data_IF_948467642704
#
_entry.id   IF_948467642704
#
_cell.length_a   1.000
_cell.length_b   1.000
_cell.length_c   1.000
_cell.angle_alpha   90.00
_cell.angle_beta   90.00
_cell.angle_gamma   90.00
#
_symmetry.space_group_name_H-M   'P 1'
#
loop_
_entity.id
_entity.type
_entity.pdbx_description
1 polymer ?
#
# COMPACT_ATOMS: atom_id res chain seq x y z
N UNK A 1 28.95 34.01 16.85
CA UNK A 1 29.59 33.16 17.00
C UNK A 1 29.47 31.90 18.13
N UNK A 2 28.54 31.32 17.56
CA UNK A 2 27.63 30.22 18.82
C UNK A 2 28.58 28.89 18.25
N UNK A 3 29.32 28.48 19.56
CA UNK A 3 29.79 27.46 19.82
C UNK A 3 29.07 25.94 19.63
N UNK A 4 28.86 25.28 18.86
CA UNK A 4 27.94 23.89 18.99
C UNK A 4 28.80 23.16 19.54
N UNK A 5 28.97 22.93 20.82
CA UNK A 5 29.35 21.67 21.44
C UNK A 5 29.06 20.16 20.82
N UNK A 6 30.03 19.27 20.27
CA UNK A 6 29.44 18.26 19.81
C UNK A 6 29.28 17.04 20.83
N UNK A 7 27.71 16.45 20.99
CA UNK A 7 27.65 15.54 22.17
C UNK A 7 28.81 14.16 21.75
N UNK A 8 29.70 13.73 22.44
CA UNK A 8 30.22 12.79 22.16
C UNK A 8 29.36 11.59 23.16
N UNK A 9 28.59 10.36 22.20
CA UNK A 9 28.01 9.24 22.93
C UNK A 9 29.31 7.98 22.81
N UNK A 10 29.34 8.05 24.56
CA UNK A 10 30.24 6.92 25.16
C UNK A 10 29.02 5.95 25.30
N UNK A 11 29.26 5.16 24.01
CA UNK A 11 28.74 3.75 24.39
C UNK A 11 29.11 2.86 25.45
N UNK A 12 28.64 2.00 26.18
CA UNK A 12 28.48 1.24 27.13
C UNK A 12 28.89 -0.09 26.68
N UNK A 13 30.27 -0.18 26.90
CA UNK A 13 30.31 -1.66 26.51
C UNK A 13 29.46 -2.69 27.23
N UNK A 14 28.85 -3.48 26.11
CA UNK A 14 27.91 -4.89 26.91
C UNK A 14 29.12 -5.83 27.61
N UNK A 15 28.74 -6.29 29.07
CA UNK A 15 29.80 -6.94 29.60
C UNK A 15 30.22 -8.57 28.63
N UNK A 16 30.74 -9.27 28.71
CA UNK A 16 31.81 -10.36 28.20
C UNK A 16 30.67 -11.35 28.79
N UNK A 17 29.66 -11.83 29.69
CA UNK A 17 28.54 -12.35 29.80
C UNK A 17 27.63 -12.05 29.13
N UNK A 18 26.93 -10.78 28.74
CA UNK A 18 25.79 -10.42 27.47
C UNK A 18 26.39 -11.80 25.98
N UNK A 19 27.66 -11.26 25.76
CA UNK A 19 28.39 -12.02 24.72
C UNK A 19 27.85 -13.43 24.72
N UNK A 20 28.22 -13.94 26.04
CA UNK A 20 28.12 -15.91 26.39
C UNK A 20 26.72 -16.23 26.43
N UNK A 21 25.49 -15.16 26.97
CA UNK A 21 24.64 -15.62 26.99
C UNK A 21 24.36 -15.42 25.07
N UNK A 22 24.41 -14.69 24.43
CA UNK A 22 23.81 -14.57 23.09
C UNK A 22 24.76 -15.46 21.88
N UNK A 23 25.78 -16.30 22.42
CA UNK A 23 26.10 -17.38 22.09
C UNK A 23 25.72 -18.25 22.49
N UNK A 24 25.29 -19.00 23.35
CA UNK A 24 24.61 -20.21 24.01
C UNK A 24 23.14 -20.14 23.36
N UNK A 25 22.50 -18.86 23.48
CA UNK A 25 20.93 -18.83 22.10
C UNK A 25 21.04 -19.13 20.71
N UNK A 26 22.31 -18.55 20.00
CA UNK A 26 22.60 -18.79 18.98
C UNK A 26 22.66 -20.22 18.60
N UNK A 27 23.61 -20.68 19.33
CA UNK A 27 23.81 -22.30 19.28
C UNK A 27 22.53 -23.30 19.49
N UNK A 28 21.82 -22.94 20.59
CA UNK A 28 20.46 -23.75 20.67
C UNK A 28 19.16 -23.81 19.74
N UNK A 29 19.32 -21.95 18.85
CA UNK A 29 18.78 -22.26 18.20
C UNK A 29 19.19 -22.81 16.63
N UNK A 30 20.65 -22.91 16.49
CA UNK A 30 21.20 -23.81 15.20
C UNK A 30 20.63 -24.99 15.22
N UNK A 31 20.49 -26.24 16.82
CA UNK A 31 20.48 -27.49 16.87
C UNK A 31 18.83 -27.77 16.92
N UNK A 32 17.82 -26.58 17.05
CA UNK A 32 16.92 -26.72 16.78
C UNK A 32 16.53 -27.18 15.17
N UNK A 33 17.20 -25.84 14.52
CA UNK A 33 16.99 -26.21 13.36
C UNK A 33 17.55 -27.54 12.19
N UNK A 34 18.55 -27.95 12.78
CA UNK A 34 18.95 -29.32 12.36
C UNK A 34 18.76 -30.40 12.62
N UNK A 35 17.67 -30.60 14.04
CA UNK A 35 16.70 -31.42 13.98
C UNK A 35 14.99 -31.37 13.52
N UNK A 36 15.15 -30.09 12.96
CA UNK A 36 13.65 -29.79 12.65
C UNK A 36 13.48 -30.22 10.89
N UNK A 37 14.82 -30.65 10.45
CA UNK A 37 14.99 -31.20 8.98
C UNK A 37 14.76 -32.24 8.93
N UNK A 38 13.18 -32.93 8.91
CA UNK A 38 13.20 -34.28 8.66
C UNK A 38 11.20 -34.69 8.04
N UNK A 39 11.39 -33.24 7.52
CA UNK A 39 9.88 -33.70 6.64
C UNK A 39 9.52 -32.48 6.16
N UNK A 40 10.37 -31.79 4.89
CA UNK A 40 9.57 -30.93 3.89
C UNK A 40 8.59 -32.14 2.66
N UNK A 41 7.39 -31.69 2.68
CA UNK A 41 6.80 -31.81 1.19
C UNK A 41 7.63 -30.52 0.43
N UNK A 42 7.71 -31.38 -0.54
CA UNK A 42 7.90 -30.45 -2.12
C UNK A 42 7.22 -29.12 -2.35
N UNK A 43 7.32 -28.22 -2.25
CA UNK A 43 6.35 -26.83 -2.61
C UNK A 43 6.17 -27.00 -4.00
N UNK A 44 4.54 -27.00 -4.39
CA UNK A 44 4.24 -26.51 -5.63
C UNK A 44 5.08 -26.02 -6.49
N UNK A 45 5.60 -25.67 -8.34
CA UNK A 45 6.02 -24.96 -8.81
C UNK A 45 4.82 -23.57 -9.28
N UNK A 46 5.49 -22.99 -8.94
CA UNK A 46 4.78 -21.26 -9.78
C UNK A 46 4.51 -21.38 -10.88
N UNK A 47 3.29 -20.97 -10.93
CA UNK A 47 2.65 -21.14 -12.38
C UNK A 47 3.56 -19.84 -13.59
N UNK A 48 3.75 -20.13 -14.20
CA UNK A 48 4.32 -19.73 -15.49
C UNK A 48 3.54 -18.53 -15.94
N UNK A 49 4.04 -17.17 -16.63
CA UNK A 49 3.33 -16.31 -16.80
C UNK A 49 2.12 -16.24 -18.23
N UNK A 50 1.07 -16.49 -18.42
CA UNK A 50 0.12 -16.64 -19.24
C UNK A 50 0.06 -15.70 -20.24
N UNK A 51 0.95 -16.56 -21.27
CA UNK A 51 0.59 -15.81 -22.48
C UNK A 51 -0.91 -16.26 -23.07
N UNK A 52 -1.40 -15.37 -23.71
CA UNK A 52 -2.49 -15.58 -25.14
C UNK A 52 -4.17 -16.06 -24.32
N UNK A 53 -4.64 -14.48 -24.40
CA UNK A 53 -6.01 -14.48 -24.25
C UNK A 53 -6.60 -15.03 -25.99
N UNK A 54 -6.68 -15.90 -26.10
CA UNK A 54 -8.03 -16.42 -27.11
C UNK A 54 -9.59 -15.81 -27.29
N UNK A 55 -9.80 -15.07 -27.85
CA UNK A 55 -11.35 -14.61 -27.84
C UNK A 55 -12.35 -15.79 -28.15
N UNK A 56 -13.40 -16.30 -27.32
CA UNK A 56 -14.29 -17.16 -28.42
C UNK A 56 -14.93 -16.62 -28.87
N UNK A 57 -15.12 -16.93 -30.36
CA UNK A 57 -16.61 -16.67 -31.56
C UNK A 57 -18.07 -17.26 -30.72
N UNK A 58 -18.72 -15.99 -31.92
CA UNK A 58 -20.36 -15.82 -31.40
C UNK A 58 -20.69 -17.06 -32.32
N UNK A 59 -21.98 -17.89 -31.44
CA UNK A 59 -23.11 -18.77 -32.02
C UNK A 59 -24.05 -18.89 -31.19
N UNK A 60 -24.71 -18.05 -31.58
CA UNK A 60 -26.43 -18.47 -31.97
C UNK A 60 -27.91 -18.99 -31.28
N UNK A 61 -28.57 -18.53 -30.99
CA UNK A 61 -29.83 -18.42 -31.08
C UNK A 61 -30.59 -19.71 -30.66
N UNK A 62 -31.38 -19.83 -29.89
CA UNK A 62 -33.12 -20.09 -29.91
C UNK A 62 -34.00 -20.01 -29.28
N UNK A 63 -34.86 -19.06 -28.89
CA UNK A 63 -36.67 -18.99 -28.92
C UNK A 63 -36.88 -19.81 -27.64
N UNK A 64 -37.78 -18.91 -26.68
CA UNK A 64 -39.32 -18.64 -26.31
C UNK A 64 -40.18 -19.79 -26.42
N UNK A 65 -41.46 -19.73 -25.63
CA UNK A 65 -42.13 -18.60 -24.83
C UNK A 65 -42.41 -19.18 -24.04
N UNK A 66 -43.37 -17.88 -23.07
CA UNK A 66 -44.67 -18.15 -22.32
C UNK A 66 -44.77 -18.84 -21.36
N UNK A 67 -45.28 -18.25 -19.62
CA UNK A 67 -46.68 -17.44 -19.78
C UNK A 67 -47.06 -16.90 -18.59
N UNK A 68 -47.41 -15.34 -18.96
CA UNK A 68 -48.73 -14.94 -17.77
C UNK A 68 -48.76 -15.03 -16.08
N UNK A 69 -48.98 -13.81 -15.47
CA UNK A 69 -49.80 -13.92 -14.70
C UNK A 69 -49.80 -12.28 -13.84
N UNK A 70 -50.19 -11.47 -14.09
CA UNK A 70 -50.90 -10.35 -13.44
C UNK A 70 -52.22 -10.19 -12.36
N UNK A 71 -52.69 -9.18 -11.55
CA UNK A 71 -52.05 -8.01 -11.87
C UNK A 71 -52.32 -7.40 -10.41
N UNK A 72 -51.47 -6.35 -10.36
CA UNK A 72 -52.35 -5.20 -9.38
C UNK A 72 -51.62 -4.58 -8.13
N UNK A 73 -50.77 -3.68 -8.20
CA UNK A 73 -51.01 -2.55 -7.25
C UNK A 73 -50.24 -1.15 -7.85
N UNK A 74 -51.00 0.20 -7.74
CA UNK A 74 -51.13 0.77 -8.36
C UNK A 74 -50.65 1.49 -6.85
N UNK A 75 -49.32 3.00 -7.08
CA UNK A 75 -49.81 4.17 -6.54
C UNK A 75 -48.09 4.40 -5.89
N UNK A 76 -47.84 5.54 -6.77
CA UNK A 76 -47.46 6.83 -6.25
C UNK A 76 -46.42 7.46 -6.55
N UNK A 77 -46.26 8.45 -7.94
CA UNK A 77 -45.15 8.67 -8.50
C UNK A 77 -44.49 9.84 -7.38
N UNK A 78 -43.23 9.69 -6.62
CA UNK A 78 -42.79 10.86 -6.17
C UNK A 78 -41.88 10.44 -5.02
N UNK A 79 -41.01 9.81 -4.84
CA UNK A 79 -39.36 10.63 -4.50
C UNK A 79 -38.37 9.91 -4.87
N UNK A 80 -37.53 11.00 -5.27
CA UNK A 80 -36.18 11.15 -5.44
C UNK A 80 -35.69 10.83 -4.18
N UNK A 81 -35.82 9.57 -3.77
CA UNK A 81 -34.65 9.04 -2.51
C UNK A 81 -33.34 8.20 -3.00
N UNK A 82 -32.60 8.84 -2.57
CA UNK A 82 -31.34 8.56 -2.34
C UNK A 82 -31.25 7.24 -1.56
N UNK A 83 -31.04 5.84 -2.25
CA UNK A 83 -31.35 4.48 -1.03
C UNK A 83 -30.42 4.45 -0.22
N UNK A 84 -29.37 5.37 0.18
CA UNK A 84 -29.15 5.61 1.53
C UNK A 84 -29.43 6.47 2.21
N UNK A 85 -30.82 6.58 2.95
CA UNK A 85 -31.35 7.95 3.67
C UNK A 85 -30.68 7.92 4.86
N UNK A 86 -29.85 8.95 4.83
CA UNK A 86 -29.55 9.37 6.41
C UNK A 86 -28.91 8.66 7.92
N UNK A 87 -28.82 7.20 7.15
CA UNK A 87 -28.02 6.33 8.54
C UNK A 87 -26.38 6.74 8.03
N UNK A 88 -26.38 7.17 9.55
CA UNK A 88 -24.33 6.87 9.41
C UNK A 88 -24.11 5.55 9.27
N UNK A 89 -23.66 4.78 8.27
CA UNK A 89 -22.96 3.74 8.05
C UNK A 89 -21.51 3.98 9.14
N UNK A 90 -21.75 2.95 10.18
CA UNK A 90 -21.03 2.76 11.19
C UNK A 90 -19.58 1.16 10.91
N UNK A 91 -20.56 0.87 9.87
CA UNK A 91 -19.55 -0.50 9.80
C UNK A 91 -19.35 -0.50 8.10
N UNK A 92 -17.73 -0.73 7.93
CA UNK A 92 -17.75 -1.60 5.78
C UNK A 92 -18.80 -2.11 5.39
N UNK A 93 -19.08 -1.42 4.27
CA UNK A 93 -20.29 -2.54 3.80
C UNK A 93 -19.67 -2.27 2.40
N UNK A 94 -19.97 -3.38 1.18
CA UNK A 94 -20.20 -3.60 0.21
C UNK A 94 -21.26 -3.25 -0.52
N UNK A 95 -20.69 -1.84 -1.54
CA UNK A 95 -21.80 -0.94 -2.84
C UNK A 95 -22.56 -1.74 -3.81
N UNK A 96 -23.18 -1.35 -4.27
CA UNK A 96 -23.78 -1.83 -5.63
C UNK A 96 -23.10 -2.21 -6.63
N UNK A 97 -21.79 -1.42 -6.53
CA UNK A 97 -20.82 -2.04 -7.57
C UNK A 97 -19.64 -2.97 -7.28
N UNK A 98 -20.36 -3.94 -6.10
CA UNK A 98 -19.77 -5.03 -5.48
C UNK A 98 -18.16 -4.44 -4.90
N UNK A 99 -17.84 -3.15 -4.47
CA UNK A 99 -16.60 -3.12 -3.93
C UNK A 99 -16.84 -2.16 -2.60
N UNK A 100 -16.08 -2.85 -1.21
CA UNK A 100 -16.16 -2.24 -0.13
C UNK A 100 -15.68 -1.16 0.07
N UNK A 101 -16.59 -0.66 0.62
CA UNK A 101 -16.74 1.02 1.39
C UNK A 101 -16.85 1.17 2.53
N UNK A 102 -15.74 1.95 3.16
CA UNK A 102 -15.70 2.57 4.84
C UNK A 102 -15.92 3.42 5.30
N UNK A 103 -16.61 3.48 6.55
CA UNK A 103 -17.28 4.57 7.10
C UNK A 103 -16.09 6.08 7.31
N UNK A 104 -16.37 6.69 7.26
CA UNK A 104 -15.01 7.75 7.48
C UNK A 104 -14.93 8.55 8.76
N UNK A 105 -15.98 8.00 9.37
CA UNK A 105 -15.93 8.37 11.01
C UNK A 105 -14.75 7.95 11.88
N UNK A 106 -14.10 8.86 12.66
CA UNK A 106 -13.38 8.61 13.37
C UNK A 106 -11.35 8.67 12.56
N UNK A 107 -11.57 8.67 11.07
CA UNK A 107 -10.72 8.18 9.63
C UNK A 107 -10.34 10.16 9.89
N UNK A 108 -8.72 10.35 8.92
CA UNK A 108 -8.47 11.55 9.08
C UNK A 108 -9.04 11.34 7.56
N UNK A 109 -9.84 12.25 7.23
CA UNK A 109 -11.00 12.86 5.57
C UNK A 109 -9.77 14.06 5.15
N UNK A 110 -8.86 13.87 3.75
CA UNK A 110 -8.41 15.18 3.81
C UNK A 110 -9.94 15.87 2.65
N UNK A 111 -10.44 16.77 3.33
CA UNK A 111 -11.36 17.64 2.33
C UNK A 111 -11.05 18.01 1.18
N UNK A 112 -11.93 18.33 0.25
CA UNK A 112 -11.80 18.48 -1.02
C UNK A 112 -10.74 19.98 -1.48
N UNK A 113 -9.84 20.23 -0.53
CA UNK A 113 -8.87 21.24 -0.71
C UNK A 113 -8.35 21.32 -1.75
N UNK A 114 -7.86 19.77 -2.54
CA UNK A 114 -7.26 19.24 -3.51
C UNK A 114 -8.18 19.49 -5.05
N UNK A 115 -9.62 20.01 -4.73
CA UNK A 115 -10.42 20.82 -6.05
C UNK A 115 -10.91 21.95 -5.73
N UNK A 116 -9.49 22.38 -6.36
CA UNK A 116 -10.06 23.67 -7.42
C UNK A 116 -9.15 25.20 -6.33
N UNK A 117 -8.17 25.27 -5.93
CA UNK A 117 -7.81 26.25 -5.43
C UNK A 117 -7.59 26.94 -4.11
N UNK A 118 -7.66 25.52 -3.34
CA UNK A 118 -6.58 25.53 -1.95
C UNK A 118 -5.19 24.53 -2.45
N UNK A 119 -4.33 25.07 -2.43
CA UNK A 119 -2.70 24.63 -2.18
C UNK A 119 -2.48 23.83 -0.85
N UNK A 120 -2.94 22.88 -1.33
CA UNK A 120 -2.84 21.04 -0.42
C UNK A 120 -1.55 21.07 -1.55
N UNK A 121 -0.34 20.71 -1.26
CA UNK A 121 0.76 20.87 -1.49
C UNK A 121 0.43 18.84 -2.27
N UNK A 122 1.01 19.13 -3.45
CA UNK A 122 0.82 17.59 -4.54
C UNK A 122 1.59 16.60 -3.71
N UNK A 123 2.39 17.14 -3.33
CA UNK A 123 3.29 15.64 -2.81
C UNK A 123 2.31 14.98 -1.06
N UNK A 124 1.63 16.18 -0.84
CA UNK A 124 0.54 15.74 0.49
C UNK A 124 -0.68 14.69 0.31
N UNK A 125 -0.80 14.93 -0.87
CA UNK A 125 -2.03 14.02 -1.51
C UNK A 125 -2.34 12.72 -0.58
N UNK A 126 -3.01 12.66 0.05
CA UNK A 126 -3.37 11.57 0.81
C UNK A 126 -4.55 10.17 0.37
N UNK A 127 -4.34 9.07 0.01
CA UNK A 127 -4.72 8.23 -0.84
C UNK A 127 -5.01 7.05 -0.15
N UNK A 128 -6.04 7.10 0.37
CA UNK A 128 -5.93 5.81 1.69
C UNK A 128 -7.58 5.07 1.30
N UNK A 129 -8.07 3.94 2.31
CA UNK A 129 -9.34 3.81 2.22
C UNK A 129 -11.07 4.97 2.01
N UNK A 130 -10.44 5.78 2.59
CA UNK A 130 -11.07 7.13 3.33
C UNK A 130 -11.06 8.58 1.97
N UNK A 131 -9.59 7.98 1.24
CA UNK A 131 -9.49 9.50 0.76
C UNK A 131 -9.13 8.87 -0.84
N UNK A 132 -10.20 8.54 -1.75
CA UNK A 132 -9.76 7.97 -3.19
C UNK A 132 -8.75 9.08 -3.33
N UNK A 133 -8.20 8.94 -4.70
CA UNK A 133 -7.64 9.50 -5.79
C UNK A 133 -8.94 10.43 -6.60
N UNK A 134 -8.38 11.48 -6.15
CA UNK A 134 -9.52 12.59 -6.81
C UNK A 134 -9.98 12.34 -8.82
N UNK A 135 -10.53 12.62 -8.84
CA UNK A 135 -11.45 12.48 -10.10
C UNK A 135 -10.24 13.61 -11.01
N UNK A 136 -10.20 12.66 -12.34
CA UNK A 136 -9.32 13.41 -13.08
C UNK A 136 -7.51 13.39 -12.93
N UNK A 137 -7.41 12.77 -11.37
CA UNK A 137 -6.03 13.18 -11.62
C UNK A 137 -5.24 12.87 -12.91
N UNK A 138 -5.25 11.30 -13.46
CA UNK A 138 -4.64 10.74 -14.12
C UNK A 138 -4.17 11.48 -15.56
N UNK A 139 -5.06 12.56 -15.60
CA UNK A 139 -5.21 14.03 -16.94
C UNK A 139 -4.13 14.88 -16.11
N UNK A 140 -3.80 14.88 -15.16
CA UNK A 140 -3.04 16.53 -14.99
C UNK A 140 -1.33 16.02 -14.25
N UNK A 141 -1.26 14.76 -14.80
CA UNK A 141 0.18 13.79 -14.22
C UNK A 141 0.84 13.61 -15.08
N UNK A 142 2.31 13.48 -15.44
CA UNK A 142 3.12 13.15 -16.21
C UNK A 142 3.85 12.10 -15.16
N UNK A 143 4.38 10.84 -16.12
CA UNK A 143 5.17 10.21 -15.58
C UNK A 143 6.38 10.03 -16.42
N UNK A 144 7.19 9.62 -15.57
CA UNK A 144 8.75 9.72 -16.23
C UNK A 144 9.50 8.21 -15.59
N UNK A 145 10.09 7.58 -16.50
CA UNK A 145 10.74 5.84 -16.22
C UNK A 145 11.62 6.20 -15.97
N UNK A 146 11.82 4.96 -14.51
CA UNK A 146 13.34 5.17 -13.27
C UNK A 146 13.83 3.91 -14.07
N UNK A 147 15.50 3.58 -13.77
CA UNK A 147 15.99 2.27 -14.04
C UNK A 147 15.29 1.13 -13.92
N UNK A 148 15.09 0.44 -14.64
CA UNK A 148 14.16 -0.82 -14.36
C UNK A 148 12.81 -0.77 -15.60
N UNK A 149 12.38 0.29 -15.73
CA UNK A 149 11.38 0.77 -16.20
C UNK A 149 10.18 0.82 -15.78
N UNK A 150 10.16 1.10 -14.65
CA UNK A 150 8.69 1.75 -13.71
C UNK A 150 8.70 2.96 -14.09
N UNK A 151 7.47 3.09 -13.74
CA UNK A 151 7.93 4.55 -13.76
C UNK A 151 6.90 5.34 -12.61
N UNK A 152 7.43 6.78 -12.25
CA UNK A 152 6.88 8.23 -11.06
C UNK A 152 6.63 8.79 -11.98
N UNK A 153 5.67 9.78 -10.81
CA UNK A 153 5.35 11.05 -11.36
C UNK A 153 6.87 11.86 -11.47
N UNK A 154 6.49 12.90 -12.75
CA UNK A 154 7.66 12.90 -13.41
C UNK A 154 8.21 14.55 -12.27
N UNK A 155 7.47 14.85 -11.31
CA UNK A 155 7.76 15.70 -10.42
C UNK A 155 9.18 15.19 -9.46
N UNK A 156 9.12 13.44 -9.24
CA UNK A 156 9.65 13.16 -7.92
C UNK A 156 11.22 12.05 -8.83
N UNK A 157 10.97 12.30 -9.91
CA UNK A 157 12.25 11.47 -10.71
C UNK A 157 13.12 11.59 -10.54
N UNK A 158 14.15 12.75 -9.79
CA UNK A 158 15.60 13.58 -9.40
C UNK A 158 15.72 13.10 -8.00
N UNK A 159 14.31 12.71 -7.55
CA UNK A 159 14.27 12.53 -5.96
C UNK A 159 14.53 10.91 -5.55
N UNK A 160 14.06 10.25 -6.59
CA UNK A 160 14.36 8.70 -6.80
C UNK A 160 15.71 8.29 -7.16
N UNK A 161 16.26 8.75 -8.72
CA UNK A 161 17.17 8.73 -8.45
C UNK A 161 18.69 8.92 -8.20
N UNK A 162 18.38 9.98 -7.17
CA UNK A 162 19.22 10.36 -6.30
C UNK A 162 19.48 9.14 -5.06
N UNK A 163 18.08 8.64 -4.99
CA UNK A 163 17.81 7.83 -3.84
C UNK A 163 18.79 6.75 -4.39
N UNK A 164 18.36 5.96 -5.83
CA UNK A 164 18.94 4.91 -6.07
C UNK A 164 20.57 5.21 -6.41
N UNK A 165 20.95 5.94 -6.58
CA UNK A 165 22.60 5.91 -6.54
C UNK A 165 22.78 6.22 -5.61
N UNK A 166 22.85 7.05 -4.45
CA UNK A 166 23.40 6.54 -2.93
C UNK A 166 23.34 5.45 -2.48
N UNK A 167 22.14 5.13 -2.60
CA UNK A 167 22.10 3.26 -1.95
C UNK A 167 22.51 2.28 -3.11
N UNK A 168 23.13 2.56 -3.96
CA UNK A 168 24.21 1.75 -4.93
C UNK A 168 24.67 0.55 -4.42
N UNK A 169 25.53 0.55 -3.18
CA UNK A 169 26.18 -0.32 -2.55
C UNK A 169 25.00 -1.50 -1.74
N UNK A 170 23.63 -1.04 -1.41
CA UNK A 170 22.66 -2.03 -1.13
C UNK A 170 22.13 -2.71 -2.47
N UNK A 171 22.32 -2.51 -3.69
CA UNK A 171 21.43 -2.99 -4.60
C UNK A 171 20.29 -2.48 -4.38
N UNK A 172 19.91 -1.32 -4.71
CA UNK A 172 18.46 -0.64 -4.48
C UNK A 172 17.90 -0.74 -5.90
N UNK A 173 16.47 -1.34 -5.62
CA UNK A 173 16.48 -1.57 -6.87
C UNK A 173 14.20 -1.08 -6.87
N UNK A 174 13.45 -0.33 -7.74
CA UNK A 174 12.44 -0.11 -7.68
C UNK A 174 11.54 -1.31 -8.54
N UNK A 175 10.96 -2.11 -7.51
CA UNK A 175 9.89 -3.13 -8.29
C UNK A 175 9.14 -3.38 -8.75
N UNK A 176 8.58 -2.04 -8.05
CA UNK A 176 6.86 -1.55 -8.75
C UNK A 176 7.08 -0.10 -8.51
N UNK A 177 5.98 0.81 -8.72
CA UNK A 177 5.93 2.04 -9.06
C UNK A 177 4.47 2.58 -9.29
N UNK A 178 4.19 3.27 -10.33
CA UNK A 178 2.93 3.83 -10.89
C UNK A 178 2.37 2.67 -11.52
N UNK A 179 1.10 2.54 -10.98
CA UNK A 179 -0.04 0.96 -11.83
C UNK A 179 -1.06 1.87 -12.09
N UNK A 180 -1.59 1.92 -13.42
CA UNK A 180 -2.72 2.33 -13.90
C UNK A 180 -4.41 1.76 -12.72
N UNK A 181 -5.20 2.28 -12.96
CA UNK A 181 -6.14 1.91 -12.00
C UNK A 181 -6.90 0.05 -12.57
N UNK A 182 -7.20 0.25 -13.54
CA UNK A 182 -7.38 -1.35 -14.22
C UNK A 182 -6.39 -2.14 -13.94
N UNK A 183 -5.06 -1.85 -13.69
CA UNK A 183 -3.99 -3.61 -13.30
C UNK A 183 -4.55 -3.17 -11.92
N UNK A 184 -4.86 -1.96 -11.17
CA UNK A 184 -4.63 -2.28 -9.73
C UNK A 184 -5.88 -2.90 -9.37
N UNK A 185 -6.73 -2.75 -10.14
CA UNK A 185 -8.66 -3.51 -10.42
C UNK A 185 -8.20 -5.22 -10.70
N UNK A 186 -7.09 -5.48 -11.40
CA UNK A 186 -6.94 -6.87 -11.74
C UNK A 186 -6.20 -7.35 -10.00
N UNK A 187 -5.24 -6.91 -9.93
CA UNK A 187 -4.61 -7.07 -8.25
C UNK A 187 -5.57 -7.20 -7.44
N UNK A 188 -6.59 -6.22 -6.97
CA UNK A 188 -7.04 -6.41 -5.72
C UNK A 188 -8.49 -7.54 -6.03
N UNK A 189 -8.68 -7.99 -7.19
CA UNK A 189 -9.90 -8.77 -7.27
C UNK A 189 -9.05 -10.36 -7.08
N UNK A 190 -8.12 -10.61 -7.77
CA UNK A 190 -6.67 -11.71 -7.48
C UNK A 190 -6.51 -11.85 -5.97
N UNK A 191 -6.38 -10.78 -5.62
CA UNK A 191 -5.91 -10.94 -3.90
C UNK A 191 -7.24 -11.31 -3.13
N UNK A 192 -8.21 -10.70 -3.22
CA UNK A 192 -10.02 -10.97 -2.93
C UNK A 192 -10.04 -12.81 -3.21
N UNK A 193 -9.84 -12.71 -4.36
CA UNK A 193 -10.18 -14.21 -4.64
C UNK A 193 -9.33 -15.48 -4.06
N UNK A 194 -7.88 -14.90 -3.50
CA UNK A 194 -7.25 -15.82 -2.32
C UNK A 194 -7.65 -16.03 -1.24
N UNK A 195 -8.68 -14.85 -0.78
CA UNK A 195 -9.54 -15.24 0.53
C UNK A 195 -11.03 -15.68 0.11
N UNK A 196 -11.59 -15.78 -0.49
CA UNK A 196 -12.60 -16.31 -1.05
C UNK A 196 -12.63 -18.08 -1.31
N UNK A 197 -11.42 -18.06 -2.09
CA UNK A 197 -10.84 -20.00 -2.19
C UNK A 197 -10.56 -20.32 -0.62
N UNK A 198 -10.03 -18.82 0.36
CA UNK A 198 -9.90 -20.08 1.25
C UNK A 198 -11.61 -20.24 2.68
N UNK A 199 -12.91 -19.79 1.97
CA UNK A 199 -13.96 -20.09 2.79
C UNK A 199 -14.31 -18.59 3.60
N UNK A 200 -13.61 -17.70 3.05
CA UNK A 200 -14.08 -16.29 3.87
C UNK A 200 -15.26 -15.81 2.70
N UNK A 201 -16.27 -14.84 3.68
CA UNK A 201 -17.11 -14.28 3.18
C UNK A 201 -16.79 -13.05 1.66
N UNK A 202 -17.47 -12.98 1.20
CA UNK A 202 -16.79 -11.33 -0.15
C UNK A 202 -16.91 -10.35 0.38
N UNK A 203 -17.53 -9.97 2.17
CA UNK A 203 -16.97 -8.92 3.09
C UNK A 203 -15.58 -8.91 3.36
N UNK A 204 -15.97 -9.81 4.21
CA UNK A 204 -14.25 -10.20 5.04
C UNK A 204 -13.10 -10.63 3.80
N UNK A 205 -13.45 -11.20 2.66
CA UNK A 205 -11.97 -11.51 1.82
C UNK A 205 -11.67 -10.25 1.04
N UNK A 206 -12.69 -9.00 1.15
CA UNK A 206 -12.54 -7.88 0.36
C UNK A 206 -11.98 -7.18 1.76
N UNK A 207 -11.92 -6.77 2.90
CA UNK A 207 -11.55 -6.39 3.72
C UNK A 207 -10.13 -6.44 4.60
N UNK A 208 -9.84 -8.24 4.08
CA UNK A 208 -8.63 -9.20 4.33
C UNK A 208 -7.62 -8.62 3.20
N UNK A 209 -8.05 -8.95 1.81
CA UNK A 209 -7.59 -8.59 0.88
C UNK A 209 -7.15 -7.03 0.84
N UNK A 210 -7.58 -6.00 1.10
CA UNK A 210 -7.78 -4.67 0.73
C UNK A 210 -6.66 -4.50 2.19
N UNK A 211 -6.51 -4.80 2.84
CA UNK A 211 -5.36 -4.28 3.96
C UNK A 211 -3.93 -4.86 3.41
N UNK A 212 -3.67 -5.52 2.05
CA UNK A 212 -2.41 -5.90 1.66
C UNK A 212 -2.45 -5.39 -0.33
N UNK A 213 -3.52 -5.22 -0.43
CA UNK A 213 -3.97 -4.52 -1.90
C UNK A 213 -5.15 -3.92 -1.74
N UNK A 214 -4.98 -2.85 -2.50
CA UNK A 214 -6.00 -1.82 -2.19
C UNK A 214 -6.91 -1.79 -3.02
N UNK A 215 -7.94 -1.49 -3.44
CA UNK A 215 -9.28 -1.30 -4.18
C UNK A 215 -8.67 0.01 -5.04
N UNK A 216 -8.68 -0.21 -6.55
CA UNK A 216 -8.25 0.69 -7.74
C UNK A 216 -9.21 2.09 -6.82
N UNK A 217 -8.14 3.26 -7.13
CA UNK A 217 -8.60 4.45 -6.97
C UNK A 217 -7.91 4.48 -5.72
N UNK A 218 -7.74 3.72 -4.36
CA UNK A 218 -7.40 4.06 -3.52
C UNK A 218 -6.03 3.67 -2.99
N UNK A 219 -5.20 3.12 -3.73
CA UNK A 219 -3.88 3.22 -3.84
C UNK A 219 -3.06 3.80 -4.39
N UNK A 220 -1.76 4.46 -3.35
CA UNK A 220 -1.02 4.99 -3.73
C UNK A 220 -0.25 4.97 -5.23
N UNK A 221 -0.21 3.75 -5.29
CA UNK A 221 0.70 3.60 -6.93
C UNK A 221 -0.18 4.23 -7.97
N UNK A 222 -1.77 4.67 -7.63
CA UNK A 222 -2.49 4.72 -8.48
C UNK A 222 -2.10 6.61 -8.90
N UNK A 223 -1.26 7.21 -8.24
CA UNK A 223 -0.58 8.74 -7.97
C UNK A 223 0.19 8.49 -8.28
N UNK A 224 1.79 7.67 -8.93
CA UNK A 224 2.30 7.78 -9.20
C UNK A 224 3.79 8.49 -8.14
N UNK A 225 3.34 8.71 -6.55
CA UNK A 225 4.40 9.23 -5.76
C UNK A 225 4.57 8.09 -4.81
N UNK A 226 4.37 6.66 -5.05
CA UNK A 226 4.96 5.75 -4.11
C UNK A 226 5.59 4.84 -4.80
N UNK A 227 6.56 3.99 -4.35
CA UNK A 227 7.24 2.87 -5.09
C UNK A 227 7.17 2.01 -3.93
N UNK A 228 7.01 0.77 -4.54
CA UNK A 228 8.19 -0.32 -4.20
C UNK A 228 9.27 -0.98 -4.27
N UNK A 229 9.96 -1.10 -3.52
CA UNK A 229 12.00 -1.38 -3.37
C UNK A 229 12.03 -2.66 -2.86
N UNK A 230 13.10 -3.09 -3.27
CA UNK A 230 13.80 -3.98 -3.05
C UNK A 230 15.82 -3.79 -3.24
N UNK A 231 16.13 -4.88 -2.13
CA UNK A 231 17.65 -4.51 -2.37
C UNK A 231 18.60 -5.71 -1.37
N UNK A 232 19.60 -5.76 -1.51
CA UNK A 232 20.72 -6.43 -1.25
C UNK A 232 20.19 -7.86 -0.92
N UNK A 233 19.78 -8.25 -2.65
CA UNK A 233 19.32 -9.79 -2.72
C UNK A 233 17.92 -10.07 -2.39
N UNK A 234 17.00 -9.38 -1.79
CA UNK A 234 15.61 -9.23 -1.43
C UNK A 234 14.60 -8.35 -2.43
N UNK A 235 13.75 -9.01 -3.37
CA UNK A 235 12.56 -8.32 -4.42
C UNK A 235 11.63 -8.99 -3.68
N UNK A 236 11.25 -9.83 -2.92
CA UNK A 236 10.07 -10.57 -3.14
C UNK A 236 8.88 -9.30 -2.73
N UNK A 237 8.74 -8.20 -1.77
CA UNK A 237 8.04 -7.33 -1.80
C UNK A 237 7.54 -8.03 -0.36
N UNK A 238 8.05 -8.80 0.92
CA UNK A 238 7.64 -9.30 1.99
C UNK A 238 8.42 -8.98 3.29
N UNK A 239 8.10 -8.81 3.87
CA UNK A 239 8.11 -8.51 5.28
C UNK A 239 9.98 -9.19 5.91
N UNK A 240 10.37 -10.07 5.41
CA UNK A 240 11.89 -10.56 5.02
C UNK A 240 12.47 -9.23 4.79
N UNK A 241 11.97 -8.15 4.01
CA UNK A 241 13.11 -7.17 3.32
C UNK A 241 13.07 -6.42 4.02
N UNK A 242 12.39 -5.89 5.84
CA UNK A 242 13.07 -5.33 7.16
C UNK A 242 14.36 -6.23 7.46
N UNK A 243 14.36 -7.14 7.00
CA UNK A 243 15.95 -7.90 8.08
C UNK A 243 17.39 -7.62 6.90
N UNK A 244 17.54 -6.76 5.96
CA UNK A 244 18.27 -5.97 4.93
C UNK A 244 19.31 -4.90 4.90
N UNK A 245 20.27 -4.97 4.73
CA UNK A 245 21.30 -3.84 5.01
C UNK A 245 20.08 -2.49 4.42
N UNK A 246 19.45 -2.87 3.15
CA UNK A 246 19.11 -2.06 2.09
C UNK A 246 18.31 -1.45 3.06
N UNK A 247 17.12 -2.23 3.72
CA UNK A 247 16.16 -1.38 4.61
C UNK A 247 16.83 -0.73 5.80
N UNK A 248 18.09 -0.98 6.36
CA UNK A 248 18.46 -0.27 7.36
C UNK A 248 18.79 0.73 7.21
N UNK A 249 19.23 1.06 5.62
CA UNK A 249 19.83 2.19 4.74
C UNK A 249 18.50 3.13 5.00
N UNK A 250 17.38 2.48 4.34
CA UNK A 250 16.43 3.44 3.58
C UNK A 250 15.92 4.05 4.99
N UNK A 251 15.66 2.98 6.06
CA UNK A 251 15.05 3.81 7.15
C UNK A 251 15.92 4.81 8.05
N UNK A 252 17.46 5.01 7.50
CA UNK A 252 18.30 5.95 7.64
C UNK A 252 18.43 7.55 6.88
N UNK A 253 18.28 6.84 5.76
CA UNK A 253 18.21 7.67 4.80
C UNK A 253 17.15 8.67 3.74
N UNK A 254 15.87 7.56 3.80
CA UNK A 254 14.94 7.66 3.03
C UNK A 254 14.55 9.33 2.75
N UNK A 255 14.37 9.86 4.01
CA UNK A 255 13.87 11.43 4.79
C UNK A 255 14.47 12.58 3.84
N UNK A 256 15.80 12.15 3.66
CA UNK A 256 16.83 13.03 2.78
C UNK A 256 16.58 13.38 1.33
N UNK A 257 15.70 11.78 0.51
CA UNK A 257 15.45 11.90 -0.58
C UNK A 257 13.68 13.08 -0.79
N UNK A 258 13.28 12.78 0.97
CA UNK A 258 11.26 13.52 0.70
C UNK A 258 10.37 12.02 0.57
N UNK A 259 10.87 10.90 1.04
CA UNK A 259 9.93 9.78 1.03
C UNK A 259 10.28 9.55 2.53
N UNK A 260 9.30 8.68 2.70
CA UNK A 260 8.78 8.01 4.27
C UNK A 260 8.59 6.11 4.00
N UNK A 261 9.11 5.77 4.93
CA UNK A 261 8.32 4.47 4.94
C UNK A 261 6.81 4.22 5.68
N UNK A 262 6.24 4.03 4.32
CA UNK A 262 4.30 4.44 4.37
C UNK A 262 3.71 4.06 5.64
N UNK A 263 4.00 2.77 5.37
CA UNK A 263 3.30 2.08 6.17
C UNK A 263 3.97 1.23 7.59
N UNK A 264 4.16 1.99 8.47
CA UNK A 264 5.31 1.42 9.38
C UNK A 264 4.26 0.42 10.42
N UNK A 265 5.26 -0.73 11.15
CA UNK A 265 4.72 -1.35 12.11
C UNK A 265 4.30 -0.36 13.36
N UNK A 266 2.46 -0.96 13.77
CA UNK A 266 2.04 -0.66 14.50
C UNK A 266 0.76 0.45 13.83
N UNK A 267 0.72 0.86 13.09
CA UNK A 267 0.19 2.14 12.71
C UNK A 267 -1.24 1.47 11.55
N UNK A 268 -1.01 0.33 11.54
CA UNK A 268 -2.48 -0.53 10.81
C UNK A 268 -3.70 0.08 10.72
N UNK A 269 -4.28 0.22 11.97
CA UNK A 269 -5.43 0.78 12.02
C UNK A 269 -5.66 2.13 11.93
N UNK A 270 -4.60 2.64 11.25
CA UNK A 270 -4.25 4.18 11.63
C UNK A 270 -4.48 4.55 9.61
N UNK A 271 -3.88 3.54 8.68
CA UNK A 271 -3.43 3.39 7.58
C UNK A 271 -4.35 2.56 6.86
N UNK A 272 -4.53 2.03 7.41
CA UNK A 272 -5.89 0.86 6.72
C UNK A 272 -5.02 -0.15 6.09
N UNK A 273 -3.65 -0.40 6.37
CA UNK A 273 -2.21 -1.47 5.29
C UNK A 273 -1.64 -2.67 6.51
N UNK A 274 -1.20 -3.58 6.55
CA UNK A 274 -0.34 -4.18 6.62
C UNK A 274 1.01 -3.59 7.25
N UNK A 275 2.13 -3.56 7.84
CA UNK A 275 3.53 -3.31 7.56
C UNK A 275 3.99 -3.74 6.81
N UNK A 276 4.57 -2.65 5.19
CA UNK A 276 5.19 -2.66 4.40
C UNK A 276 6.73 -2.28 4.23
N UNK A 277 7.77 -3.28 4.64
CA UNK A 277 8.98 -2.10 5.25
C UNK A 277 9.31 -2.22 3.36
N UNK A 278 9.03 -2.42 2.26
CA UNK A 278 9.54 -2.02 0.89
C UNK A 278 8.40 -0.93 0.43
N UNK A 279 7.53 -0.63 0.93
CA UNK A 279 7.07 0.97 0.29
C UNK A 279 7.38 2.30 0.77
N UNK A 280 7.47 3.14 0.14
CA UNK A 280 7.82 4.15 0.17
C UNK A 280 6.98 4.90 -0.84
N UNK A 281 7.07 6.17 0.30
CA UNK A 281 6.09 7.41 -0.41
C UNK A 281 6.75 8.57 -0.61
N UNK A 282 6.92 9.90 -1.58
CA UNK A 282 7.14 10.89 -1.40
C UNK A 282 5.75 11.66 -0.74
N UNK A 283 6.57 12.62 0.45
CA UNK A 283 5.86 13.51 1.02
C UNK A 283 6.67 14.61 0.82
N UNK A 284 7.87 15.40 -0.02
CA UNK A 284 8.95 16.07 0.28
C UNK A 284 10.19 15.89 1.33
N UNK A 285 10.83 16.47 1.35
CA UNK A 285 12.13 16.24 2.31
C UNK A 285 11.55 17.02 3.62
N UNK A 286 11.08 18.18 4.07
CA UNK A 286 10.49 18.67 4.96
C UNK A 286 9.74 17.94 5.90
N UNK A 287 8.45 17.48 4.80
CA UNK A 287 7.55 16.64 5.45
C UNK A 287 7.85 15.29 5.92
N UNK A 288 9.25 14.48 5.07
CA UNK A 288 9.47 13.61 5.64
C UNK A 288 10.32 13.05 6.70
N UNK A 289 11.22 14.24 6.92
CA UNK A 289 12.02 14.06 8.21
C UNK A 289 11.26 14.33 9.43
N UNK A 290 10.03 15.54 9.41
CA UNK A 290 9.34 15.44 10.66
C UNK A 290 8.35 14.01 10.76
N UNK A 291 7.65 13.86 9.94
CA UNK A 291 7.54 12.30 10.03
C UNK A 291 8.40 11.49 10.55
N UNK A 292 9.59 10.75 10.11
CA UNK A 292 10.21 9.70 10.34
C UNK A 292 11.43 10.60 11.50
N UNK A 293 11.40 11.76 12.36
CA UNK A 293 11.91 11.70 13.27
C UNK A 293 10.86 11.42 14.44
N UNK A 294 10.18 11.50 14.35
CA UNK A 294 8.74 11.56 14.88
C UNK A 294 7.90 10.53 14.59
N UNK A 295 8.42 8.86 14.31
CA UNK A 295 7.78 8.05 13.93
C UNK A 295 6.38 8.27 13.83
N UNK A 296 5.56 8.91 13.14
CA UNK A 296 4.28 9.18 12.09
C UNK A 296 4.02 8.22 10.86
N UNK A 297 2.82 7.95 11.07
CA UNK A 297 2.16 8.10 9.35
C UNK A 297 1.72 9.41 8.61
N UNK A 298 1.21 9.44 7.30
CA UNK A 298 0.57 10.56 7.00
C UNK A 298 -0.30 10.75 6.98
N UNK A 299 -0.93 10.63 7.39
CA UNK A 299 -2.28 10.46 7.90
C UNK A 299 -2.08 11.21 9.72
N UNK A 300 -1.55 11.00 10.43
CA UNK A 300 -0.97 11.76 11.99
C UNK A 300 -0.42 13.20 11.77
N UNK A 301 0.44 13.39 10.71
CA UNK A 301 1.19 14.44 10.35
C UNK A 301 0.00 15.32 9.40
N UNK A 302 -0.46 15.17 8.36
CA UNK A 302 -2.16 16.09 8.24
C UNK A 302 -2.51 16.35 8.85
N UNK A 303 -3.25 15.26 10.32
CA UNK A 303 -4.01 16.44 11.19
C UNK A 303 -3.26 17.17 11.98
N UNK A 304 -1.79 17.13 12.20
CA UNK A 304 -1.18 18.13 13.02
C UNK A 304 -1.13 19.49 11.95
N UNK A 305 -1.14 19.45 11.05
CA UNK A 305 -0.40 20.44 10.13
C UNK A 305 -1.97 21.48 10.06
N UNK A 306 -2.88 20.93 9.95
CA UNK A 306 -4.26 21.30 9.55
C UNK A 306 -4.34 22.10 11.15
N UNK A 307 -3.71 22.38 11.90
CA UNK A 307 -4.65 23.31 12.72
C UNK A 307 -3.83 24.69 12.93
#
# INVERSE_FOLDING_TARGET
MANRGKRVYHGRRASPIVWLIALAVLIAAVVLVIVGVSKKEKPDPDPDPVTDVQTPDDGQTTDDPNTTGDPGNTDDPGSTDDPNGGQTVSEPYIDASGLLQYPTAGHYVQADSYQGGGEAPWNLLLVNDWNPLPAGYDSDVTFSTVSGGKQVDSRIIDAVNRMLQDASAYDLAVVSAYRPKEEQNTLYWRKVQQYTDKGYSDLEAQKVGGTIVKRPGFSEHNCGLAMDVGGSGDYTLEQTFANTPAYAWLIEHCADYGFILRFPEGKEDITGVIYEPWHYRYVGEEAARYIMDNDLCLEEYLAQVKK
#
